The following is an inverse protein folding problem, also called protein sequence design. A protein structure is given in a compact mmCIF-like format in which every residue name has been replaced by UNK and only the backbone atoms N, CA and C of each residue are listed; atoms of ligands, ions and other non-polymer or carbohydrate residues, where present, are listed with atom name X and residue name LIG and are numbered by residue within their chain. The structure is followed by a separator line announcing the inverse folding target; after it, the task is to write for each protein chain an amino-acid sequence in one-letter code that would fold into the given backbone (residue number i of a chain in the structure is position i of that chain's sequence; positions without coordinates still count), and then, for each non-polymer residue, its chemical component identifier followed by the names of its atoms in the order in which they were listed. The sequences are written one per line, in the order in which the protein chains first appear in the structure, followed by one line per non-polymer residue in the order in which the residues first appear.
data_IF_101158539857
#
_entry.id   IF_101158539857
#
_cell.length_a   1.000
_cell.length_b   1.000
_cell.length_c   1.000
_cell.angle_alpha   90.00
_cell.angle_beta   90.00
_cell.angle_gamma   90.00
#
_symmetry.space_group_name_H-M   'P 1'
#
loop_
_entity.id
_entity.type
_entity.pdbx_description
1 polymer ?
#
# COMPACT_ATOMS: atom_id res chain seq x y z
N UNK A 1 -36.34 -23.63 -11.08
CA UNK A 1 -35.89 -22.06 -10.84
C UNK A 1 -34.10 -22.11 -10.39
N UNK A 2 -33.54 -21.78 -11.37
CA UNK A 2 -31.68 -21.80 -10.74
C UNK A 2 -31.52 -20.36 -10.41
N UNK A 3 -31.45 -20.57 -9.18
CA UNK A 3 -30.61 -18.93 -9.18
C UNK A 3 -29.42 -19.35 -9.43
N UNK A 4 -28.85 -18.90 -10.28
CA UNK A 4 -27.41 -18.06 -10.37
C UNK A 4 -26.86 -17.14 -9.21
N UNK A 5 -26.27 -17.97 -8.63
CA UNK A 5 -25.14 -17.08 -7.81
C UNK A 5 -24.27 -16.85 -8.38
N UNK A 6 -24.18 -16.40 -9.55
CA UNK A 6 -23.20 -15.59 -10.35
C UNK A 6 -22.69 -14.15 -9.11
N UNK A 7 -21.74 -14.55 -7.85
CA UNK A 7 -21.23 -13.92 -7.12
C UNK A 7 -20.47 -12.89 -7.88
N UNK A 8 -21.12 -11.64 -7.79
CA UNK A 8 -20.59 -10.61 -8.38
C UNK A 8 -19.21 -10.32 -7.83
N UNK A 9 -18.02 -10.71 -8.46
CA UNK A 9 -16.95 -10.80 -7.47
C UNK A 9 -16.59 -9.24 -7.90
N UNK A 10 -16.49 -8.74 -6.39
CA UNK A 10 -16.12 -7.66 -6.07
C UNK A 10 -15.14 -7.55 -6.37
N UNK A 11 -14.62 -6.62 -7.37
CA UNK A 11 -13.35 -6.41 -7.70
C UNK A 11 -11.96 -6.16 -6.43
N UNK A 12 -11.46 -6.68 -7.34
CA UNK A 12 -9.98 -7.23 -6.06
C UNK A 12 -9.07 -5.60 -6.02
N UNK A 13 -8.17 -5.34 -4.33
CA UNK A 13 -8.45 -4.41 -4.51
C UNK A 13 -7.33 -4.11 -3.79
N UNK A 14 -6.18 -2.50 -4.24
CA UNK A 14 -4.78 -2.70 -3.88
C UNK A 14 -4.84 -2.03 -3.14
N UNK A 15 -3.85 -2.20 -2.25
CA UNK A 15 -3.56 -0.87 -0.85
C UNK A 15 -2.18 -0.86 -1.53
N UNK A 16 -1.94 0.61 -0.55
CA UNK A 16 -0.82 1.66 -1.15
C UNK A 16 -0.22 1.98 -0.05
N UNK A 17 1.22 1.16 0.03
CA UNK A 17 2.04 1.70 1.20
C UNK A 17 3.03 2.68 0.84
N UNK A 18 3.81 2.89 1.92
CA UNK A 18 4.72 3.99 1.70
C UNK A 18 5.29 4.71 2.28
N UNK A 19 6.50 5.57 2.88
CA UNK A 19 6.67 6.03 3.66
C UNK A 19 5.99 7.72 3.61
N UNK A 20 5.78 8.23 4.69
CA UNK A 20 5.27 9.51 4.79
C UNK A 20 6.25 10.49 5.75
N UNK A 21 6.40 9.78 6.63
CA UNK A 21 7.61 10.74 7.04
C UNK A 21 8.79 11.34 6.24
N UNK A 22 9.01 12.16 6.13
CA UNK A 22 10.83 12.61 5.59
C UNK A 22 10.17 12.62 4.00
N UNK A 23 9.16 12.25 3.33
CA UNK A 23 8.31 12.46 2.17
C UNK A 23 6.96 13.27 1.68
N UNK A 24 6.68 13.90 2.86
CA UNK A 24 5.59 14.37 2.98
C UNK A 24 4.79 15.27 1.85
N UNK A 25 6.23 15.75 1.37
CA UNK A 25 5.78 16.42 -0.18
C UNK A 25 6.39 15.34 -1.61
N UNK A 26 6.34 14.18 -1.36
CA UNK A 26 6.79 13.50 -2.37
C UNK A 26 5.65 12.32 -2.39
N UNK A 27 4.53 12.55 -2.47
CA UNK A 27 3.57 11.27 -2.05
C UNK A 27 2.76 11.29 -2.93
N UNK A 28 2.45 12.23 -4.00
CA UNK A 28 1.12 12.18 -4.84
C UNK A 28 1.87 11.82 -6.06
N UNK A 29 3.19 11.87 -6.69
CA UNK A 29 3.73 11.20 -7.61
C UNK A 29 3.56 9.19 -7.79
N UNK A 30 4.07 9.05 -6.49
CA UNK A 30 4.24 7.59 -6.17
C UNK A 30 3.13 6.83 -6.28
N UNK A 31 2.23 7.37 -5.68
CA UNK A 31 0.52 7.05 -5.44
C UNK A 31 -0.10 7.25 -6.49
N UNK A 32 0.15 8.21 -7.27
CA UNK A 32 -0.74 8.37 -8.61
C UNK A 32 -0.34 7.11 -9.66
N UNK A 33 1.04 7.22 -9.17
CA UNK A 33 1.80 6.17 -10.92
C UNK A 33 1.30 4.60 -10.05
N UNK A 34 0.97 4.35 -8.61
CA UNK A 34 0.70 3.05 -8.60
C UNK A 34 -0.92 3.10 -8.63
N UNK A 35 -1.52 4.08 -8.61
CA UNK A 35 -2.94 4.05 -8.90
C UNK A 35 -3.69 3.93 -10.58
N UNK A 36 -2.46 4.53 -11.11
CA UNK A 36 -2.73 4.35 -12.78
C UNK A 36 -2.77 3.44 -12.94
N UNK A 37 -1.79 2.19 -12.78
CA UNK A 37 -1.29 1.12 -12.90
C UNK A 37 -2.44 0.55 -12.66
N UNK A 38 -2.69 0.26 -11.16
CA UNK A 38 -3.76 -0.81 -11.04
C UNK A 38 -5.14 -0.40 -11.21
N UNK A 39 -5.58 0.49 -11.40
CA UNK A 39 -6.82 1.03 -12.09
C UNK A 39 -6.86 0.65 -13.58
N UNK A 40 -5.51 0.78 -14.30
CA UNK A 40 -5.71 -0.46 -15.89
C UNK A 40 -5.98 -1.39 -16.07
N UNK A 41 -5.69 -2.28 -14.72
CA UNK A 41 -5.61 -3.37 -14.58
C UNK A 41 -6.98 -3.69 -14.14
N UNK A 42 -8.16 -2.98 -13.81
CA UNK A 42 -9.40 -3.23 -13.26
C UNK A 42 -9.64 -3.49 -11.96
N UNK A 43 -7.70 -3.08 -11.09
CA UNK A 43 -8.38 -3.25 -9.28
C UNK A 43 -9.26 -2.18 -8.98
N UNK A 44 -9.61 -2.16 -7.88
CA UNK A 44 -9.63 -0.91 -7.11
C UNK A 44 -8.65 -0.81 -5.78
N UNK A 45 -8.42 0.55 -5.36
CA UNK A 45 -7.47 1.26 -5.01
C UNK A 45 -7.54 1.35 -3.69
N UNK A 46 -7.23 1.31 -2.38
CA UNK A 46 -7.17 1.90 -0.85
C UNK A 46 -5.80 2.72 -1.34
N UNK A 47 -6.11 4.04 -0.66
CA UNK A 47 -4.85 5.02 -0.48
C UNK A 47 -5.41 6.00 0.71
N UNK A 48 -4.56 5.13 1.61
CA UNK A 48 -4.37 6.00 3.46
C UNK A 48 -4.16 7.33 2.91
N UNK A 49 -3.05 8.05 2.08
CA UNK A 49 -2.87 9.11 1.89
C UNK A 49 -3.92 9.91 1.82
N UNK A 50 -4.99 9.89 1.03
CA UNK A 50 -6.03 10.68 0.81
C UNK A 50 -6.87 11.07 2.13
N UNK A 51 -6.70 10.60 3.27
CA UNK A 51 -6.80 10.99 4.52
C UNK A 51 -5.71 11.97 5.19
N UNK A 52 -4.45 11.27 4.99
CA UNK A 52 -4.20 11.60 6.46
C UNK A 52 -3.52 13.09 5.40
N UNK A 53 -3.58 13.04 4.43
CA UNK A 53 -3.08 14.37 3.84
C UNK A 53 -3.71 15.74 4.43
N UNK A 54 -4.96 15.54 4.18
CA UNK A 54 -6.11 16.47 5.25
C UNK A 54 -5.61 16.77 6.68
N UNK A 55 -4.64 16.41 7.06
CA UNK A 55 -4.19 16.54 8.38
C UNK A 55 -2.54 17.32 8.49
N UNK A 56 -2.03 17.14 7.35
CA UNK A 56 -0.99 17.38 6.73
C UNK A 56 -0.89 18.82 6.75
N UNK A 57 -0.28 20.02 7.21
CA UNK A 57 0.20 21.22 6.86
C UNK A 57 1.06 21.86 6.43
N UNK A 58 1.89 21.01 6.12
CA UNK A 58 3.36 21.17 5.09
C UNK A 58 4.16 21.64 6.13
N UNK A 59 4.55 22.29 7.53
CA UNK A 59 5.12 22.80 7.82
C UNK A 59 5.47 21.82 10.17
N UNK A 60 4.80 20.74 10.07
CA UNK A 60 4.48 20.31 11.43
C UNK A 60 5.26 19.17 11.35
N UNK A 61 6.48 18.99 12.19
CA UNK A 61 7.36 17.69 12.57
C UNK A 61 5.99 17.25 13.07
N UNK A 62 6.06 16.37 13.20
CA UNK A 62 4.86 15.19 14.17
C UNK A 62 3.75 15.57 13.85
N UNK A 63 2.98 16.03 12.79
CA UNK A 63 1.91 16.74 11.98
C UNK A 63 0.71 15.73 12.94
N UNK A 64 0.98 14.54 13.44
CA UNK A 64 0.08 13.54 14.03
C UNK A 64 -0.50 13.29 15.14
N UNK A 65 0.46 14.35 16.38
CA UNK A 65 0.46 14.26 17.42
C UNK A 65 -1.08 15.21 17.70
N UNK A 66 -1.63 15.65 16.70
CA UNK A 66 -2.76 16.25 17.08
C UNK A 66 -3.83 15.22 16.79
N UNK A 67 -3.56 14.16 16.50
CA UNK A 67 -4.65 13.30 15.83
C UNK A 67 -4.41 11.65 17.30
N UNK A 68 -5.65 11.17 17.22
CA UNK A 68 -5.29 10.36 17.97
C UNK A 68 -4.71 9.53 17.32
N UNK A 69 -3.33 8.70 17.54
CA UNK A 69 -2.85 8.01 17.02
C UNK A 69 -3.36 6.56 16.54
N UNK A 70 -3.78 6.04 17.98
CA UNK A 70 -5.01 5.12 17.44
C UNK A 70 -5.81 4.87 16.06
N UNK A 71 -6.51 5.88 16.05
CA UNK A 71 -8.19 6.25 15.24
C UNK A 71 -7.20 5.87 13.64
N UNK A 72 -6.05 6.65 13.40
CA UNK A 72 -5.85 6.29 12.16
C UNK A 72 -4.75 5.46 11.91
N UNK A 73 -4.22 5.01 12.66
CA UNK A 73 -2.96 3.62 12.68
C UNK A 73 -4.43 2.43 12.22
N UNK A 74 -5.26 2.57 13.13
CA UNK A 74 -6.33 0.93 12.82
C UNK A 74 -7.17 1.52 11.59
N UNK A 75 -7.60 2.77 11.21
CA UNK A 75 -8.03 2.58 9.98
C UNK A 75 -7.28 1.95 8.98
N UNK A 76 -5.85 2.64 9.17
CA UNK A 76 -4.83 1.91 8.16
C UNK A 76 -4.63 0.34 7.72
N UNK A 77 -5.12 -0.31 9.14
CA UNK A 77 -4.79 -1.31 8.83
C UNK A 77 -6.48 -2.09 8.70
N UNK A 78 -7.64 -1.45 9.30
CA UNK A 78 -8.39 -2.57 8.85
C UNK A 78 -8.66 -2.10 7.09
N UNK A 79 -8.03 -0.88 6.71
CA UNK A 79 -7.84 -0.69 5.33
C UNK A 79 -6.98 -1.98 4.86
N UNK A 80 -5.74 -2.35 5.30
CA UNK A 80 -5.24 -3.46 4.98
C UNK A 80 -6.07 -4.75 4.70
N UNK A 81 -6.85 -4.53 5.34
CA UNK A 81 -7.82 -5.94 5.84
C UNK A 81 -8.72 -6.05 4.58
N UNK A 82 -9.10 -5.40 3.74
CA UNK A 82 -9.65 -5.02 3.13
C UNK A 82 -9.08 -5.47 1.58
N UNK A 83 -7.53 -5.22 1.06
CA UNK A 83 -7.05 -5.76 0.45
C UNK A 83 -6.35 -6.57 -0.26
N UNK A 84 -6.24 -7.19 -1.23
CA UNK A 84 -5.83 -8.21 -1.76
C UNK A 84 -4.19 -8.53 -2.32
N UNK A 85 -3.75 -7.33 -2.43
CA UNK A 85 -2.70 -6.67 -2.53
C UNK A 85 -2.50 -5.80 -1.76
N UNK A 86 -1.18 -5.82 -1.45
CA UNK A 86 -0.26 -4.55 -0.46
C UNK A 86 0.96 -4.26 -1.87
N UNK A 87 0.69 -2.74 -2.22
CA UNK A 87 1.98 -2.36 -3.00
C UNK A 87 2.42 -1.31 -1.80
N UNK A 88 3.91 -1.77 -1.80
CA UNK A 88 4.66 -1.06 -0.80
C UNK A 88 6.33 -0.37 -1.83
N UNK A 89 5.89 0.66 -1.76
CA UNK A 89 7.01 1.70 -2.22
C UNK A 89 8.17 1.95 -1.18
N UNK A 90 9.27 1.57 -0.85
CA UNK A 90 10.29 1.49 -0.04
C UNK A 90 11.49 1.99 -0.64
N UNK A 91 11.74 3.21 -0.90
CA UNK A 91 13.00 4.30 -1.35
C UNK A 91 14.21 4.41 -0.53
N UNK A 92 13.22 4.53 1.36
CA UNK A 92 13.83 4.71 2.02
C UNK A 92 13.12 3.54 3.20
N UNK A 93 13.67 3.28 4.55
CA UNK A 93 13.31 2.54 5.43
C UNK A 93 12.11 3.40 5.83
N UNK A 94 10.98 3.05 6.45
CA UNK A 94 10.03 3.25 7.06
C UNK A 94 8.79 2.37 7.99
N UNK A 95 8.81 2.76 9.31
CA UNK A 95 8.58 2.29 10.31
C UNK A 95 7.52 1.68 9.91
N UNK A 96 6.20 2.28 9.49
CA UNK A 96 4.99 2.47 9.21
C UNK A 96 4.89 1.48 8.25
N UNK A 97 5.14 1.75 7.02
CA UNK A 97 4.98 1.03 5.36
C UNK A 97 5.46 -0.41 6.08
N UNK A 98 6.72 -0.62 7.01
CA UNK A 98 6.97 -2.08 7.11
C UNK A 98 5.89 -2.88 8.16
N UNK A 99 5.64 -2.01 9.24
CA UNK A 99 4.48 -2.71 9.87
C UNK A 99 3.02 -2.87 9.37
N UNK A 100 2.89 -1.99 8.28
CA UNK A 100 1.16 -2.59 7.53
C UNK A 100 1.87 -3.94 6.64
N UNK A 101 3.04 -3.72 5.92
CA UNK A 101 3.24 -4.98 5.32
C UNK A 101 3.23 -6.54 5.98
N UNK A 102 3.89 -6.06 7.82
CA UNK A 102 3.83 -7.37 7.96
C UNK A 102 2.58 -7.95 8.31
N UNK A 103 1.55 -6.69 8.88
CA UNK A 103 0.18 -7.08 9.13
C UNK A 103 -0.47 -7.73 7.96
N UNK A 104 -0.39 -7.10 7.02
CA UNK A 104 -1.16 -7.83 5.42
C UNK A 104 -0.52 -8.93 5.24
N UNK A 105 0.99 -9.35 5.23
CA UNK A 105 1.06 -10.46 5.15
C UNK A 105 1.08 -11.92 6.12
N UNK A 106 1.11 -11.35 7.25
CA UNK A 106 0.63 -12.16 8.24
C UNK A 106 -1.20 -12.70 8.36
N UNK A 107 -1.64 -11.86 7.31
CA UNK A 107 -3.63 -11.85 7.20
C UNK A 107 -3.57 -12.24 6.02
N UNK A 108 -2.34 -12.77 5.20
CA UNK A 108 -2.51 -13.84 3.90
C UNK A 108 -2.76 -13.00 2.74
N UNK A 109 -2.38 -11.92 3.18
CA UNK A 109 -2.58 -10.83 1.83
C UNK A 109 -0.85 -10.64 1.22
N UNK A 110 -1.19 -10.66 -0.09
CA UNK A 110 0.02 -10.59 -1.10
C UNK A 110 1.09 -8.98 -1.00
N UNK A 111 1.91 -8.95 -0.99
CA UNK A 111 2.68 -8.08 -0.99
C UNK A 111 3.86 -7.79 -1.65
N UNK A 112 3.82 -7.07 -2.55
CA UNK A 112 4.59 -6.37 -3.37
C UNK A 112 5.45 -5.48 -3.27
N UNK A 113 7.07 -5.53 -2.69
CA UNK A 113 7.63 -4.01 -2.59
C UNK A 113 8.28 -3.49 -4.19
N UNK A 114 8.56 -2.13 -4.19
CA UNK A 114 8.85 -1.50 -5.46
C UNK A 114 10.08 -0.79 -4.73
N UNK A 115 11.46 -1.59 -4.54
CA UNK A 115 12.20 -0.63 -4.00
C UNK A 115 13.87 -0.66 -4.87
N UNK A 116 14.37 0.50 -4.93
CA UNK A 116 15.87 0.29 -5.47
C UNK A 116 16.89 0.16 -4.25
N UNK A 117 16.38 0.06 -3.18
CA UNK A 117 17.49 0.40 -1.87
C UNK A 117 18.56 -1.22 -2.16
N UNK A 118 19.85 -1.27 -2.35
CA UNK A 118 20.52 -2.17 -2.24
C UNK A 118 20.34 -3.37 -1.72
N UNK A 119 20.45 -2.84 -0.13
CA UNK A 119 20.36 -4.02 0.45
C UNK A 119 19.48 -3.89 1.67
N UNK A 120 17.90 -5.12 1.01
CA UNK A 120 16.86 -4.85 2.05
C UNK A 120 17.38 -5.72 3.14
N UNK A 121 16.44 -5.24 4.38
CA UNK A 121 16.48 -6.08 5.73
C UNK A 121 15.88 -7.57 5.34
N UNK A 122 16.28 -8.55 6.00
CA UNK A 122 16.05 -9.82 5.70
C UNK A 122 14.23 -9.89 6.37
N UNK A 123 13.89 -9.08 7.00
CA UNK A 123 12.79 -9.08 7.49
C UNK A 123 12.06 -8.04 6.66
N UNK A 124 12.18 -7.05 5.26
CA UNK A 124 11.63 -7.23 4.30
C UNK A 124 11.24 -8.18 3.22
N UNK A 125 12.61 -8.73 2.74
CA UNK A 125 12.41 -9.87 1.97
C UNK A 125 11.76 -11.02 2.76
N UNK A 126 11.62 -11.30 3.87
CA UNK A 126 10.59 -12.41 4.35
C UNK A 126 9.31 -12.49 4.04
N UNK A 127 9.17 -11.21 4.22
CA UNK A 127 7.51 -10.34 4.34
C UNK A 127 7.04 -10.00 3.00
N UNK A 128 7.59 -9.98 1.76
CA UNK A 128 7.29 -9.95 0.35
C UNK A 128 7.48 -11.25 -0.51
N UNK A 129 6.47 -10.91 -1.09
CA UNK A 129 5.74 -12.21 -2.46
C UNK A 129 6.99 -11.62 -3.58
N UNK A 130 6.97 -10.39 -3.60
CA UNK A 130 7.86 -10.66 -4.98
C UNK A 130 8.42 -8.76 -4.68
N UNK A 131 9.77 -8.64 -4.91
CA UNK A 131 10.25 -7.60 -4.93
C UNK A 131 11.03 -7.04 -6.12
N UNK A 132 10.42 -5.79 -6.51
CA UNK A 132 10.64 -5.57 -7.95
C UNK A 132 11.53 -4.06 -7.83
N UNK A 133 12.20 -3.54 -8.64
CA UNK A 133 13.12 -2.54 -8.73
C UNK A 133 12.99 -0.82 -9.11
N UNK A 134 11.31 -0.75 -10.09
CA UNK A 134 11.13 -0.15 -10.77
C UNK A 134 9.59 -0.29 -11.07
N UNK A 135 8.84 0.62 -10.71
CA UNK A 135 7.44 0.74 -11.44
C UNK A 135 7.37 0.78 -12.61
N UNK A 136 8.28 0.19 -14.01
CA UNK A 136 8.20 -0.28 -14.99
C UNK A 136 7.70 -1.65 -14.93
N UNK A 137 7.84 -2.55 -13.88
CA UNK A 137 7.60 -3.80 -13.38
C UNK A 137 6.32 -4.32 -12.73
N UNK A 138 6.04 -2.97 -12.52
CA UNK A 138 4.58 -3.75 -11.68
C UNK A 138 3.53 -3.95 -12.35
N UNK A 139 2.99 -3.76 -13.29
CA UNK A 139 1.79 -3.59 -14.68
C UNK A 139 2.30 -5.49 -14.83
N UNK A 140 3.04 -5.94 -15.18
CA UNK A 140 3.37 -7.35 -14.99
C UNK A 140 3.39 -7.93 -13.71
N UNK A 141 3.58 -8.02 -12.84
CA UNK A 141 3.53 -8.37 -11.75
C UNK A 141 2.52 -7.80 -10.70
N UNK A 142 1.31 -7.03 -11.13
CA UNK A 142 0.06 -7.03 -10.60
C UNK A 142 -0.61 -7.89 -11.63
N UNK A 143 -0.56 -8.30 -13.01
CA UNK A 143 -1.30 -9.46 -13.36
C UNK A 143 -1.34 -11.04 -13.26
N UNK A 144 -0.50 -10.97 -12.51
CA UNK A 144 -0.38 -12.58 -11.81
C UNK A 144 -1.32 -12.62 -10.34
N UNK A 145 -2.24 -11.10 -9.78
CA UNK A 145 -2.74 -11.11 -8.78
C UNK A 145 -4.13 -11.14 -9.32
N UNK A 146 -4.34 -10.45 -10.46
CA UNK A 146 -5.48 -10.83 -10.85
C UNK A 146 -6.97 -11.82 -11.19
#
# INVERSE_FOLDING_TARGET
MVVDFSVNRMKKQVFISGPILGMEKKQDYYRKTITDIAAKLGFDVIDPWKRERVLYNGTEECWWDKVPTFDFVQRDLDDADLCDVMVVYLPILSAGACMEMFYAKRNGKKVIVVSEMKCLSPWIVFHSDVIIKSFNQLEETLKNYL
#
